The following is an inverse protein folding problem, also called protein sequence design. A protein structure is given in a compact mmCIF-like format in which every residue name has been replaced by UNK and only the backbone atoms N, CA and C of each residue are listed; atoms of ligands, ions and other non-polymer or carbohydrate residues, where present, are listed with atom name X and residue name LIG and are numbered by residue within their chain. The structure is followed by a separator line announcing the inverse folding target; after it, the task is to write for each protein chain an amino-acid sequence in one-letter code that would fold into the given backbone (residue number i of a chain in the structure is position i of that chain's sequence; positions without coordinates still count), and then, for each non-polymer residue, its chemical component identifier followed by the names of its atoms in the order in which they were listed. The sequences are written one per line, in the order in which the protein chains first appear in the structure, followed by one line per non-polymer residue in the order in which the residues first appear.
data_IF_329803035924
#
_entry.id   IF_329803035924
#
_cell.length_a   1.000
_cell.length_b   1.000
_cell.length_c   1.000
_cell.angle_alpha   90.00
_cell.angle_beta   90.00
_cell.angle_gamma   90.00
#
_symmetry.space_group_name_H-M   'P 1'
#
loop_
_entity.id
_entity.type
_entity.pdbx_description
1 polymer ?
#
# COMPACT_ATOMS: atom_id res chain seq x y z
N UNK A 1 6.83 21.23 -4.10
CA UNK A 1 7.16 19.69 -3.52
C UNK A 1 5.62 18.99 -3.54
N UNK A 2 6.35 17.56 -4.73
CA UNK A 2 5.41 16.90 -5.40
C UNK A 2 4.45 16.17 -4.39
N UNK A 3 3.49 15.82 -4.44
CA UNK A 3 2.93 14.32 -3.39
C UNK A 3 2.62 13.13 -3.92
N UNK A 4 2.56 12.00 -3.00
CA UNK A 4 3.05 10.62 -3.49
C UNK A 4 1.17 10.59 -4.00
N UNK A 5 1.30 9.62 -5.04
CA UNK A 5 0.07 8.86 -5.16
C UNK A 5 -0.17 7.05 -4.74
N UNK A 6 -1.37 7.17 -4.03
CA UNK A 6 -1.55 6.16 -3.63
C UNK A 6 -3.00 5.20 -4.20
N UNK A 7 -3.07 3.95 -4.73
CA UNK A 7 -4.03 3.43 -5.19
C UNK A 7 -3.97 2.05 -4.36
N UNK A 8 -5.17 2.31 -3.99
CA UNK A 8 -5.25 0.60 -3.95
C UNK A 8 -6.40 0.12 -4.86
N UNK A 9 -5.76 -1.09 -4.88
CA UNK A 9 -6.39 -2.62 -6.04
C UNK A 9 -7.19 -3.62 -5.15
N UNK A 10 -7.84 -3.61 -5.68
CA UNK A 10 -8.59 -5.30 -5.05
C UNK A 10 -7.83 -6.32 -6.11
N UNK A 11 -7.20 -7.31 -5.56
CA UNK A 11 -6.93 -8.68 -6.41
C UNK A 11 -7.73 -9.38 -6.02
N UNK A 12 -8.51 -10.35 -6.93
CA UNK A 12 -9.44 -11.58 -6.71
C UNK A 12 -8.73 -12.93 -6.25
N UNK A 13 -6.95 -12.77 -6.49
CA UNK A 13 -6.44 -13.76 -5.74
C UNK A 13 -5.73 -13.49 -4.11
N UNK A 14 -5.97 -12.20 -3.68
CA UNK A 14 -5.41 -11.73 -2.42
C UNK A 14 -6.49 -12.10 -1.49
N UNK A 15 -6.21 -12.43 -0.05
CA UNK A 15 -7.51 -12.12 0.58
C UNK A 15 -7.76 -10.44 1.14
N UNK A 16 -6.86 -9.66 0.92
CA UNK A 16 -6.78 -8.20 1.04
C UNK A 16 -6.53 -7.32 -0.46
N UNK A 17 -7.10 -6.38 -0.14
CA UNK A 17 -6.33 -5.43 -0.74
C UNK A 17 -5.21 -4.84 -1.11
N UNK A 18 -4.70 -4.84 -1.98
CA UNK A 18 -3.12 -4.20 -1.88
C UNK A 18 -3.19 -2.38 -2.03
N UNK A 19 -2.19 -2.03 -1.30
CA UNK A 19 -1.76 -0.18 -1.44
C UNK A 19 -0.45 -0.07 -2.43
N UNK A 20 -0.86 0.48 -3.70
CA UNK A 20 0.55 0.39 -4.51
C UNK A 20 0.81 2.49 -4.33
N UNK A 21 1.84 2.80 -4.53
CA UNK A 21 2.79 4.09 -4.16
C UNK A 21 3.60 4.20 -5.28
N UNK A 22 3.26 5.66 -5.96
CA UNK A 22 3.76 5.99 -7.09
C UNK A 22 4.78 7.20 -6.43
N UNK A 23 5.84 7.29 -7.43
CA UNK A 23 6.38 9.03 -7.62
C UNK A 23 5.58 9.65 -8.17
N UNK A 24 5.88 11.06 -8.06
CA UNK A 24 4.80 12.08 -8.75
C UNK A 24 5.63 11.98 -10.19
N UNK A 25 4.44 11.53 -11.37
CA UNK A 25 4.60 11.49 -12.71
C UNK A 25 5.32 10.15 -13.28
N UNK A 26 5.30 9.44 -12.39
CA UNK A 26 5.57 8.13 -12.72
C UNK A 26 4.56 6.96 -12.79
N UNK A 27 4.46 6.23 -14.44
CA UNK A 27 3.33 5.22 -14.48
C UNK A 27 3.32 4.10 -13.77
N UNK A 28 4.36 4.05 -13.06
CA UNK A 28 4.87 2.19 -12.35
C UNK A 28 4.83 2.52 -10.90
N UNK A 29 4.40 1.70 -9.86
CA UNK A 29 4.53 1.88 -8.27
C UNK A 29 6.03 1.19 -8.00
N UNK A 30 6.63 2.30 -7.17
CA UNK A 30 7.96 2.00 -6.53
C UNK A 30 7.64 0.73 -5.44
N UNK A 31 6.48 0.67 -4.98
CA UNK A 31 6.36 0.04 -3.63
C UNK A 31 4.65 -0.71 -3.75
N UNK A 32 4.51 -1.55 -2.97
CA UNK A 32 3.32 -1.81 -2.68
C UNK A 32 2.75 -2.26 -1.11
N UNK A 33 2.25 -1.63 -0.32
CA UNK A 33 1.70 -2.12 0.56
C UNK A 33 0.93 -3.04 0.98
N UNK A 34 0.60 -4.24 1.44
CA UNK A 34 -0.78 -5.11 1.57
C UNK A 34 -0.67 -5.59 3.01
N UNK A 35 -1.40 -6.88 3.56
CA UNK A 35 -1.82 -7.43 4.32
C UNK A 35 -1.54 -8.79 4.48
N UNK A 36 -0.56 -9.25 5.41
CA UNK A 36 -0.25 -10.91 4.59
C UNK A 36 -1.60 -11.83 6.00
N UNK A 37 -2.15 -12.54 5.38
CA UNK A 37 -2.48 -13.86 6.25
C UNK A 37 -2.66 -13.96 7.54
N UNK A 38 -1.28 -13.39 8.14
CA UNK A 38 -0.95 -13.59 9.95
C UNK A 38 -1.05 -11.87 10.20
N UNK A 39 -1.66 -10.96 9.33
CA UNK A 39 -2.18 -9.74 9.85
C UNK A 39 -1.14 -8.50 10.06
N UNK A 40 -0.07 -9.37 9.50
CA UNK A 40 1.42 -8.07 9.62
C UNK A 40 1.12 -7.21 8.40
N UNK A 41 2.16 -6.12 7.78
CA UNK A 41 2.34 -5.18 7.04
C UNK A 41 3.32 -5.98 6.14
N UNK A 42 2.86 -6.45 4.81
CA UNK A 42 3.77 -6.40 3.69
C UNK A 42 4.73 -5.88 2.95
N UNK A 43 5.59 -5.36 2.57
CA UNK A 43 6.12 -3.94 1.59
C UNK A 43 7.15 -4.55 0.26
N UNK A 44 6.35 -4.89 -0.33
CA UNK A 44 6.99 -5.48 -1.65
C UNK A 44 7.71 -3.82 -2.55
N UNK A 45 8.86 -3.87 -2.39
CA UNK A 45 9.83 -2.77 -3.51
C UNK A 45 10.05 -3.32 -5.01
N UNK A 46 9.63 -2.66 -5.49
CA UNK A 46 9.46 -2.87 -6.93
C UNK A 46 11.15 -2.48 -7.91
N UNK A 47 11.40 -2.91 -8.57
CA UNK A 47 12.81 -2.31 -9.45
C UNK A 47 12.11 -1.13 -9.86
N UNK A 48 12.93 -0.43 -9.98
CA UNK A 48 12.94 1.34 -10.46
C UNK A 48 14.32 1.48 -11.27
N UNK A 49 13.81 2.65 -12.32
CA UNK A 49 15.08 2.71 -13.20
C UNK A 49 16.06 3.68 -12.55
N UNK A 50 15.35 4.39 -11.74
CA UNK A 50 16.24 5.91 -10.67
C UNK A 50 16.19 5.17 -9.31
N UNK A 51 16.87 5.82 -8.45
CA UNK A 51 16.82 5.81 -7.21
C UNK A 51 15.64 6.60 -6.55
N UNK A 52 14.73 5.89 -5.48
CA UNK A 52 13.79 6.09 -5.28
C UNK A 52 14.48 7.53 -4.07
N UNK A 53 13.83 8.56 -3.82
CA UNK A 53 14.22 9.84 -3.34
C UNK A 53 12.94 10.21 -2.65
N UNK A 54 12.90 10.13 -1.10
CA UNK A 54 11.78 10.33 -0.08
C UNK A 54 12.86 11.68 0.69
N UNK A 55 11.65 12.39 0.63
CA UNK A 55 11.39 13.71 1.95
C UNK A 55 11.22 12.97 3.38
N UNK A 56 11.37 13.39 4.48
CA UNK A 56 10.52 12.44 5.30
C UNK A 56 9.68 12.88 5.90
N UNK A 57 8.49 14.07 5.37
CA UNK A 57 7.57 13.63 5.18
C UNK A 57 6.71 12.96 4.58
N UNK A 58 7.59 12.94 3.22
CA UNK A 58 6.67 11.40 2.40
C UNK A 58 7.26 10.27 2.97
N UNK A 59 7.96 9.41 3.72
CA UNK A 59 7.95 8.51 4.31
C UNK A 59 7.27 8.24 5.70
N UNK A 60 6.87 9.66 6.03
CA UNK A 60 5.76 9.37 7.20
C UNK A 60 4.45 9.41 6.61
N UNK A 61 4.25 9.69 5.56
CA UNK A 61 3.29 9.39 5.04
C UNK A 61 2.96 7.88 4.31
N UNK A 62 4.01 7.42 4.29
CA UNK A 62 3.72 6.26 3.30
C UNK A 62 3.35 5.23 4.75
N UNK A 63 4.18 5.51 6.21
CA UNK A 63 3.99 4.92 7.36
C UNK A 63 2.49 5.09 7.26
N UNK A 64 2.55 6.57 7.92
CA UNK A 64 0.74 6.64 8.32
C UNK A 64 -0.18 6.02 7.48
N UNK A 65 -0.44 6.04 6.19
CA UNK A 65 -1.15 5.15 5.34
C UNK A 65 -1.12 3.54 5.33
N UNK A 66 0.13 2.99 5.61
CA UNK A 66 0.00 1.80 6.39
C UNK A 66 -0.56 1.14 7.34
N UNK A 67 -0.28 2.17 8.23
CA UNK A 67 -0.94 1.84 9.83
C UNK A 67 -2.09 2.03 9.85
N UNK A 68 -3.09 2.63 8.78
CA UNK A 68 -4.47 2.44 8.58
C UNK A 68 -5.06 2.10 7.56
N UNK A 69 -4.07 1.02 6.77
CA UNK A 69 -4.67 0.27 5.78
C UNK A 69 -5.33 -1.10 6.47
N UNK A 70 -3.69 -1.47 7.64
CA UNK A 70 -3.88 -2.91 8.37
C UNK A 70 -5.92 -2.97 8.77
N UNK A 71 -6.06 -1.90 9.57
CA UNK A 71 -6.91 -1.91 10.24
C UNK A 71 -8.34 -1.91 9.03
N UNK A 72 -8.31 -1.46 8.29
CA UNK A 72 -9.51 -1.24 7.17
C UNK A 72 -9.46 -2.41 6.62
N UNK A 73 -8.30 -3.49 5.81
CA UNK A 73 -8.12 -4.39 5.76
C UNK A 73 -8.75 -5.59 6.39
N UNK A 74 -8.65 -5.19 7.49
CA UNK A 74 -9.37 -6.47 8.60
C UNK A 74 -10.84 -6.47 8.58
N UNK A 75 -11.39 -5.13 8.46
CA UNK A 75 -12.89 -5.21 8.99
C UNK A 75 -13.70 -5.41 7.87
N UNK A 76 -13.07 -5.54 6.31
CA UNK A 76 -13.85 -5.53 5.35
C UNK A 76 -13.91 -7.20 5.07
N UNK A 77 -13.10 -8.16 6.14
CA UNK A 77 -13.10 -9.20 6.33
C UNK A 77 -14.18 -9.40 6.55
N UNK A 78 -14.27 -9.17 8.16
CA UNK A 78 -15.25 -9.13 9.05
C UNK A 78 -16.65 -9.14 9.01
N UNK A 79 -17.23 -7.83 7.87
CA UNK A 79 -18.15 -7.88 6.74
C UNK A 79 -18.87 -8.40 6.08
N UNK A 80 -17.52 -9.27 5.65
CA UNK A 80 -17.51 -9.98 4.23
C UNK A 80 -18.44 -12.14 4.99
N UNK A 81 -18.55 -12.08 6.31
CA UNK A 81 -19.29 -12.90 6.50
C UNK A 81 -20.51 -13.36 5.95
N UNK A 82 -20.15 -14.28 5.00
CA UNK A 82 -21.27 -15.02 4.43
C UNK A 82 -21.87 -15.85 5.59
N UNK A 83 -23.12 -15.99 5.66
CA UNK A 83 -24.20 -16.98 6.28
C UNK A 83 -24.09 -18.03 6.24
#
# INVERSE_FOLDING_TARGET
MYKLLFEKVGDIRSTYAYLYVYLPGDSEPFMAIAVTDTRELEFTFFRHENNVVLTVQQLQEILTRARSFLPQALENEDNSGMP
#
